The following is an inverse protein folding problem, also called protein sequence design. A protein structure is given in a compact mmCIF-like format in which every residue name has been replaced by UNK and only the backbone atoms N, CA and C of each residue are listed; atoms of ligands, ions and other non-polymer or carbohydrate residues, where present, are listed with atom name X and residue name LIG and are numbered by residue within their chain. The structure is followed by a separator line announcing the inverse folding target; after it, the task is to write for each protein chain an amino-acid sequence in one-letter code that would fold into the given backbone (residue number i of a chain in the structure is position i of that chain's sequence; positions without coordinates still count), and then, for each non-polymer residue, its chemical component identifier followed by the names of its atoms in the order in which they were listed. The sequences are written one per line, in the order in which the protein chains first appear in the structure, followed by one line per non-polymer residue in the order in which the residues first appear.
data_IF_397100087518
#
_entry.id   IF_397100087518
#
_cell.length_a   1.000
_cell.length_b   1.000
_cell.length_c   1.000
_cell.angle_alpha   90.00
_cell.angle_beta   90.00
_cell.angle_gamma   90.00
#
_symmetry.space_group_name_H-M   'P 1'
#
loop_
_entity.id
_entity.type
_entity.pdbx_description
1 polymer ?
#
# COMPACT_ATOMS: atom_id res chain seq x y z
N UNK A 1 -15.24 -11.94 -39.02
CA UNK A 1 -15.95 -11.84 -38.58
C UNK A 1 -15.77 -9.81 -37.45
N UNK A 2 -16.49 -8.88 -37.59
CA UNK A 2 -15.88 -7.52 -36.62
C UNK A 2 -15.91 -8.15 -35.25
N UNK A 3 -15.45 -8.24 -34.23
CA UNK A 3 -15.25 -8.28 -33.00
C UNK A 3 -16.19 -7.84 -31.99
N UNK A 4 -16.99 -6.21 -32.98
CA UNK A 4 -17.85 -5.29 -32.07
C UNK A 4 -19.13 -5.02 -33.31
N UNK A 5 -20.04 -5.02 -32.68
CA UNK A 5 -20.46 -4.98 -31.54
C UNK A 5 -20.79 -6.19 -30.77
N UNK A 6 -20.19 -6.51 -29.53
CA UNK A 6 -20.31 -7.90 -28.93
C UNK A 6 -22.06 -8.17 -28.41
N UNK A 7 -22.02 -9.14 -28.45
CA UNK A 7 -23.94 -9.90 -27.39
C UNK A 7 -23.81 -9.86 -26.51
N UNK A 8 -24.95 -9.75 -25.14
CA UNK A 8 -24.70 -10.63 -24.02
C UNK A 8 -24.27 -12.16 -24.01
N UNK A 9 -24.76 -12.88 -25.03
CA UNK A 9 -24.19 -14.44 -24.98
C UNK A 9 -22.73 -14.36 -24.98
N UNK A 10 -21.91 -13.79 -25.99
CA UNK A 10 -20.67 -13.23 -26.13
C UNK A 10 -19.88 -12.96 -24.71
N UNK A 11 -20.81 -12.12 -23.84
CA UNK A 11 -19.71 -11.47 -22.85
C UNK A 11 -19.87 -12.66 -21.68
N UNK A 12 -21.23 -13.78 -21.76
CA UNK A 12 -20.90 -14.35 -20.84
C UNK A 12 -19.88 -15.78 -21.04
N UNK A 13 -20.16 -16.40 -22.49
CA UNK A 13 -18.98 -17.07 -22.81
C UNK A 13 -18.12 -16.27 -22.41
N UNK A 14 -17.19 -14.99 -22.52
CA UNK A 14 -15.95 -14.40 -22.12
C UNK A 14 -16.09 -14.94 -20.64
N UNK A 15 -16.73 -14.38 -19.95
CA UNK A 15 -17.10 -14.36 -18.71
C UNK A 15 -16.91 -16.31 -18.34
N UNK A 16 -16.98 -16.71 -18.44
CA UNK A 16 -17.08 -18.40 -18.31
C UNK A 16 -15.72 -18.55 -18.68
N UNK A 17 -15.20 -18.43 -19.72
CA UNK A 17 -13.49 -18.71 -20.58
C UNK A 17 -12.68 -18.24 -19.51
N UNK A 18 -13.08 -16.89 -19.00
CA UNK A 18 -11.81 -16.21 -18.27
C UNK A 18 -12.40 -16.87 -16.44
N UNK A 19 -13.31 -17.63 -16.17
CA UNK A 19 -13.46 -18.20 -14.97
C UNK A 19 -12.39 -19.75 -14.92
N UNK A 20 -11.42 -19.63 -16.20
CA UNK A 20 -10.92 -20.78 -15.58
C UNK A 20 -9.34 -20.92 -15.53
N UNK A 21 -8.84 -19.25 -16.02
CA UNK A 21 -7.74 -18.71 -15.26
C UNK A 21 -7.61 -17.72 -13.93
N UNK A 22 -8.89 -17.67 -13.65
CA UNK A 22 -9.27 -16.36 -13.01
C UNK A 22 -10.37 -16.61 -11.71
N UNK A 23 -9.91 -17.03 -10.30
CA UNK A 23 -10.80 -17.59 -9.39
C UNK A 23 -11.42 -15.99 -8.42
N UNK A 24 -10.69 -14.96 -8.72
CA UNK A 24 -11.59 -14.09 -8.53
C UNK A 24 -12.52 -13.25 -9.48
N UNK A 25 -14.04 -13.30 -8.91
CA UNK A 25 -14.65 -13.27 -9.82
C UNK A 25 -15.31 -11.52 -10.13
N UNK A 26 -14.24 -10.66 -9.34
CA UNK A 26 -13.95 -8.98 -9.67
C UNK A 26 -12.80 -9.14 -11.00
N UNK A 27 -12.17 -9.92 -11.27
CA UNK A 27 -11.24 -10.19 -12.14
C UNK A 27 -12.06 -10.07 -13.45
N UNK A 28 -13.09 -11.06 -13.25
CA UNK A 28 -13.93 -11.24 -14.36
C UNK A 28 -14.91 -10.03 -14.98
N UNK A 29 -15.30 -9.56 -13.72
CA UNK A 29 -16.14 -8.16 -14.09
C UNK A 29 -15.28 -6.82 -14.58
N UNK A 30 -13.78 -7.02 -13.92
CA UNK A 30 -12.81 -5.88 -14.77
C UNK A 30 -12.66 -5.80 -15.89
N UNK A 31 -12.78 -7.45 -16.82
CA UNK A 31 -12.32 -7.52 -17.73
C UNK A 31 -13.83 -7.49 -18.75
N UNK A 32 -14.70 -7.98 -18.02
CA UNK A 32 -16.30 -7.30 -18.80
C UNK A 32 -16.24 -6.13 -18.85
N UNK A 33 -15.44 -5.30 -17.58
CA UNK A 33 -15.85 -3.92 -18.02
C UNK A 33 -14.74 -3.03 -19.21
N UNK A 34 -13.41 -4.18 -19.35
CA UNK A 34 -12.88 -3.58 -20.49
C UNK A 34 -13.49 -3.64 -21.60
N UNK A 35 -14.06 -4.40 -21.36
CA UNK A 35 -15.03 -5.42 -23.12
C UNK A 35 -15.93 -3.46 -23.31
N UNK A 36 -16.44 -3.30 -22.15
CA UNK A 36 -17.37 -2.44 -22.18
C UNK A 36 -16.76 -0.66 -22.43
N UNK A 37 -15.85 -0.17 -21.93
CA UNK A 37 -14.58 0.30 -22.21
C UNK A 37 -14.61 0.54 -23.62
N UNK A 38 -14.04 -0.46 -24.04
CA UNK A 38 -13.45 -1.09 -25.71
C UNK A 38 -14.46 0.12 -26.31
N UNK A 39 -15.87 -0.54 -26.21
CA UNK A 39 -17.09 -0.04 -27.29
C UNK A 39 -17.35 1.41 -26.92
N UNK A 40 -17.12 2.06 -26.02
CA UNK A 40 -17.81 3.61 -25.43
C UNK A 40 -16.81 4.33 -25.77
N UNK A 41 -14.84 4.51 -26.10
CA UNK A 41 -13.78 4.40 -26.76
C UNK A 41 -13.73 4.16 -28.17
N UNK A 42 -14.95 3.28 -29.04
CA UNK A 42 -14.94 3.28 -30.42
C UNK A 42 -16.43 3.73 -30.71
N UNK A 43 -17.46 4.39 -30.21
CA UNK A 43 -18.29 4.49 -29.89
C UNK A 43 -19.77 3.91 -30.60
N UNK A 44 -19.42 2.65 -30.35
CA UNK A 44 -19.95 1.58 -30.66
C UNK A 44 -21.09 1.02 -29.46
N UNK A 45 -22.06 0.59 -29.52
CA UNK A 45 -22.97 0.15 -28.59
C UNK A 45 -22.69 -0.91 -28.33
N UNK A 46 -23.02 -0.52 -26.35
CA UNK A 46 -22.95 -2.04 -25.92
C UNK A 46 -23.65 -2.54 -25.51
N UNK A 47 -24.09 -3.75 -25.34
CA UNK A 47 -25.44 -4.54 -25.38
C UNK A 47 -25.64 -4.61 -24.04
N UNK A 48 -26.74 -3.97 -23.40
CA UNK A 48 -27.11 -3.62 -22.25
C UNK A 48 -28.70 -4.56 -22.09
N UNK A 49 -29.16 -4.96 -22.95
CA UNK A 49 -30.54 -5.64 -23.29
C UNK A 49 -31.08 -6.69 -22.02
N UNK A 50 -29.91 -7.42 -21.86
CA UNK A 50 -30.31 -9.02 -21.07
C UNK A 50 -28.53 -8.74 -20.23
N UNK A 51 -28.66 -7.33 -19.64
CA UNK A 51 -27.78 -7.56 -18.04
C UNK A 51 -28.07 -8.43 -17.29
N UNK A 52 -29.10 -9.00 -16.96
CA UNK A 52 -29.31 -9.94 -16.09
C UNK A 52 -29.31 -11.30 -16.07
N UNK A 53 -28.89 -12.13 -17.45
CA UNK A 53 -28.01 -12.89 -17.52
C UNK A 53 -26.32 -12.75 -16.83
N UNK A 54 -25.78 -11.83 -17.41
CA UNK A 54 -24.38 -11.54 -16.92
C UNK A 54 -24.21 -11.21 -15.17
N UNK A 55 -25.37 -11.10 -14.55
CA UNK A 55 -25.41 -10.91 -13.21
C UNK A 55 -25.63 -11.97 -12.76
N UNK A 56 -26.78 -13.29 -13.15
CA UNK A 56 -26.51 -14.50 -12.62
C UNK A 56 -25.25 -15.50 -12.97
N UNK A 57 -24.51 -15.14 -14.04
CA UNK A 57 -23.15 -15.60 -14.14
C UNK A 57 -22.39 -15.17 -13.44
N UNK A 58 -22.40 -14.11 -12.53
CA UNK A 58 -21.13 -13.76 -11.31
C UNK A 58 -21.49 -14.02 -10.65
N UNK A 59 -23.14 -14.53 -10.46
CA UNK A 59 -23.65 -15.04 -9.28
C UNK A 59 -23.22 -16.32 -8.76
N UNK A 60 -23.54 -16.76 -10.31
CA UNK A 60 -22.43 -18.46 -10.17
C UNK A 60 -21.58 -18.46 -9.82
N UNK A 61 -20.86 -18.05 -10.79
CA UNK A 61 -19.12 -18.05 -10.62
C UNK A 61 -18.72 -17.55 -9.11
N UNK A 62 -19.47 -16.83 -8.61
CA UNK A 62 -19.16 -16.46 -6.91
C UNK A 62 -19.03 -17.99 -5.85
N UNK A 63 -20.39 -18.87 -6.48
CA UNK A 63 -20.92 -19.53 -5.22
C UNK A 63 -19.46 -21.17 -6.18
N UNK A 64 -19.34 -20.98 -7.33
CA UNK A 64 -18.20 -21.90 -7.89
C UNK A 64 -17.07 -21.83 -7.36
N UNK A 65 -16.48 -20.41 -7.94
CA UNK A 65 -15.31 -20.19 -7.28
C UNK A 65 -14.97 -19.49 -5.96
N UNK A 66 -15.11 -20.37 -4.82
CA UNK A 66 -14.14 -19.61 -3.73
C UNK A 66 -13.12 -19.30 -3.93
N UNK A 67 -12.75 -18.14 -3.64
CA UNK A 67 -12.05 -17.09 -3.99
C UNK A 67 -11.32 -16.76 -2.72
N UNK A 68 -10.33 -17.19 -1.71
CA UNK A 68 -9.73 -16.22 -0.68
C UNK A 68 -8.63 -15.19 -1.06
N UNK A 69 -8.73 -13.94 -1.04
CA UNK A 69 -7.69 -13.22 -1.23
C UNK A 69 -6.18 -13.70 -0.66
N UNK A 70 -5.24 -13.56 -1.72
CA UNK A 70 -4.37 -13.35 -1.13
C UNK A 70 -3.71 -12.10 0.03
N UNK A 71 -3.74 -12.00 0.52
CA UNK A 71 -3.35 -10.82 1.98
C UNK A 71 -1.83 -10.62 2.11
N UNK A 72 -0.71 -9.90 2.08
CA UNK A 72 0.26 -9.82 2.13
C UNK A 72 0.60 -9.87 4.42
N UNK A 73 1.33 -10.44 4.36
CA UNK A 73 1.33 -10.53 5.77
C UNK A 73 1.99 -8.83 6.11
N UNK A 74 1.53 -8.75 7.64
CA UNK A 74 1.91 -7.25 8.08
C UNK A 74 3.16 -7.34 8.76
N UNK A 75 4.24 -6.13 8.17
CA UNK A 75 5.49 -6.11 8.89
C UNK A 75 5.06 -5.56 10.17
N UNK A 76 5.77 -6.12 11.37
CA UNK A 76 5.39 -5.67 12.78
C UNK A 76 7.02 -4.69 13.09
N UNK A 77 6.81 -4.29 14.52
CA UNK A 77 7.75 -3.31 14.73
C UNK A 77 9.08 -4.60 15.07
N UNK A 78 8.58 -5.84 15.42
CA UNK A 78 9.60 -7.28 16.20
C UNK A 78 10.29 -7.03 14.36
N UNK A 79 9.66 -7.38 13.49
CA UNK A 79 10.16 -8.04 11.80
C UNK A 79 10.93 -6.75 11.57
N UNK A 80 10.73 -5.28 12.05
CA UNK A 80 11.73 -3.73 11.74
C UNK A 80 12.83 -4.46 12.38
N UNK A 81 13.01 -4.19 13.83
CA UNK A 81 14.07 -4.90 14.32
C UNK A 81 14.74 -5.75 13.95
N UNK A 82 14.39 -6.69 13.54
CA UNK A 82 15.20 -8.17 13.21
C UNK A 82 15.76 -7.77 11.44
N UNK A 83 15.15 -6.84 10.80
CA UNK A 83 15.80 -6.40 9.38
C UNK A 83 16.54 -5.45 9.58
N UNK A 84 17.15 -4.62 10.96
CA UNK A 84 17.57 -3.98 11.24
C UNK A 84 18.99 -4.10 11.17
N UNK A 85 19.06 -5.17 11.85
CA UNK A 85 20.58 -6.55 12.08
C UNK A 85 21.16 -6.80 11.26
N UNK A 86 20.61 -6.83 9.93
CA UNK A 86 21.10 -7.02 8.53
C UNK A 86 21.45 -6.06 7.58
N UNK A 87 21.55 -4.48 8.29
CA UNK A 87 21.60 -3.49 7.52
C UNK A 87 22.89 -2.58 7.71
N UNK A 88 23.73 -2.46 7.22
CA UNK A 88 25.21 -1.48 7.53
C UNK A 88 24.48 -0.14 7.81
N UNK A 89 24.13 0.51 8.42
CA UNK A 89 24.28 2.08 8.62
C UNK A 89 25.74 2.68 8.62
N UNK A 90 26.66 2.24 8.00
CA UNK A 90 27.54 3.21 7.55
C UNK A 90 27.44 2.85 5.91
N UNK A 91 26.70 2.35 4.94
CA UNK A 91 26.20 2.29 3.65
C UNK A 91 25.61 2.88 3.57
N UNK A 92 25.69 4.04 2.81
CA UNK A 92 24.17 5.28 2.31
C UNK A 92 23.07 4.48 1.62
N UNK A 93 23.76 3.47 0.90
CA UNK A 93 22.01 2.89 0.37
C UNK A 93 21.38 1.92 1.32
N UNK A 94 21.92 1.41 2.55
CA UNK A 94 21.03 0.71 3.65
C UNK A 94 20.80 1.99 4.61
N UNK A 95 21.41 2.43 4.86
CA UNK A 95 20.38 3.88 5.68
C UNK A 95 19.54 4.40 4.32
N UNK A 96 19.54 4.53 3.48
CA UNK A 96 18.30 5.15 2.54
C UNK A 96 17.02 3.84 2.74
N UNK A 97 17.37 3.28 2.11
CA UNK A 97 16.29 1.82 2.41
C UNK A 97 15.62 1.96 3.49
N UNK A 98 16.39 1.67 4.85
CA UNK A 98 15.83 2.07 5.70
C UNK A 98 15.01 3.09 6.65
N UNK A 99 15.48 3.98 5.77
CA UNK A 99 14.75 5.10 6.15
C UNK A 99 13.26 5.15 5.50
N UNK A 100 13.42 4.44 4.10
CA UNK A 100 12.05 4.94 3.14
C UNK A 100 11.13 3.71 3.69
N UNK A 101 12.01 2.65 4.38
CA UNK A 101 10.68 1.02 5.23
C UNK A 101 10.39 2.00 6.45
N UNK A 102 10.77 2.64 7.37
CA UNK A 102 10.44 3.66 8.17
C UNK A 102 9.33 4.48 7.85
N UNK A 103 9.09 4.99 6.60
CA UNK A 103 8.07 6.00 6.28
C UNK A 103 7.53 5.15 5.59
N UNK A 104 7.40 3.93 5.02
CA UNK A 104 6.48 3.70 4.66
C UNK A 104 5.74 2.94 5.47
N UNK A 105 6.39 2.21 6.77
CA UNK A 105 5.26 1.70 8.05
C UNK A 105 4.57 2.90 8.74
N UNK A 106 5.45 4.02 9.04
CA UNK A 106 4.82 4.93 10.01
C UNK A 106 4.03 5.96 9.64
N UNK A 107 3.67 6.66 8.12
CA UNK A 107 3.49 7.03 7.52
C UNK A 107 1.95 6.46 7.11
N UNK A 108 2.08 4.98 6.70
CA UNK A 108 1.33 4.14 6.27
C UNK A 108 1.02 4.45 4.71
N UNK A 109 1.69 5.17 3.81
CA UNK A 109 1.39 5.34 2.64
C UNK A 109 2.11 4.48 1.72
N UNK A 110 1.21 4.44 0.17
CA UNK A 110 1.28 3.89 -0.78
C UNK A 110 2.55 3.67 -1.02
N UNK A 111 4.01 2.80 -1.71
CA UNK A 111 4.62 2.65 -1.91
C UNK A 111 5.04 4.13 -3.51
N UNK A 112 4.05 4.31 -3.87
CA UNK A 112 3.91 5.01 -5.18
C UNK A 112 3.58 6.66 -4.79
N UNK A 113 4.11 6.62 -3.72
CA UNK A 113 4.12 7.87 -2.90
C UNK A 113 5.49 8.07 -2.26
N UNK A 114 5.93 7.18 -2.35
CA UNK A 114 8.01 6.97 -2.09
C UNK A 114 9.11 6.99 -3.27
N UNK A 115 8.63 6.13 -3.69
CA UNK A 115 9.22 5.77 -5.03
C UNK A 115 8.59 5.78 -6.30
N UNK A 116 9.66 6.04 -7.76
CA UNK A 116 9.14 5.76 -8.83
C UNK A 116 8.87 4.20 -8.92
N UNK A 117 8.29 3.78 -10.15
CA UNK A 117 8.63 2.42 -10.75
C UNK A 117 9.96 2.38 -11.25
N UNK A 118 10.52 3.64 -12.04
CA UNK A 118 11.72 3.72 -12.72
C UNK A 118 12.56 5.16 -12.67
N UNK A 119 13.67 5.20 -12.64
CA UNK A 119 14.82 7.07 -12.13
C UNK A 119 13.32 7.68 -13.50
N UNK A 120 13.23 7.36 -14.44
CA UNK A 120 12.49 8.28 -15.79
C UNK A 120 11.58 8.51 -15.45
N UNK A 121 10.82 7.47 -14.29
CA UNK A 121 9.61 7.61 -14.08
C UNK A 121 8.98 8.51 -12.76
N UNK A 122 10.41 9.16 -12.06
CA UNK A 122 10.46 9.72 -10.98
C UNK A 122 9.15 11.35 -11.58
N UNK A 123 8.20 11.73 -10.63
CA UNK A 123 7.56 12.68 -10.76
C UNK A 123 7.80 13.31 -9.31
N UNK A 124 8.17 15.15 -9.20
CA UNK A 124 7.79 15.48 -8.00
C UNK A 124 6.42 15.90 -7.12
N UNK A 125 5.21 15.57 -8.46
CA UNK A 125 4.16 15.98 -7.91
C UNK A 125 3.90 14.75 -7.28
N UNK A 126 4.30 13.27 -7.57
CA UNK A 126 3.75 11.81 -7.23
C UNK A 126 4.56 11.27 -6.00
N UNK A 127 5.66 11.31 -5.98
CA UNK A 127 6.75 10.89 -5.25
C UNK A 127 7.02 12.09 -4.49
N UNK A 128 7.45 11.50 -3.04
CA UNK A 128 8.06 12.81 -1.94
C UNK A 128 9.59 13.33 -2.61
N UNK A 129 9.88 14.63 -2.41
CA UNK A 129 11.36 15.14 -2.91
C UNK A 129 11.24 15.72 -0.98
N UNK A 130 12.60 16.60 -1.18
CA UNK A 130 13.45 16.45 0.07
C UNK A 130 12.39 17.77 0.67
N UNK A 131 12.15 18.56 0.32
CA UNK A 131 11.33 19.75 0.16
C UNK A 131 9.81 19.58 0.90
N UNK A 132 9.38 18.42 1.12
CA UNK A 132 7.93 17.83 0.92
C UNK A 132 8.43 17.14 2.74
N UNK A 133 9.75 17.35 2.89
CA UNK A 133 9.56 17.05 4.93
C UNK A 133 10.15 17.93 5.40
N UNK A 134 9.81 18.61 5.99
CA UNK A 134 10.20 19.48 6.96
C UNK A 134 10.60 19.09 8.83
N UNK A 135 11.05 19.72 8.77
CA UNK A 135 12.48 19.26 10.00
C UNK A 135 12.11 20.01 11.58
N UNK A 136 11.01 19.59 12.51
CA UNK A 136 11.00 20.31 13.89
C UNK A 136 11.74 19.71 14.34
N UNK A 137 11.98 19.88 15.71
CA UNK A 137 12.52 19.52 16.80
C UNK A 137 12.80 18.36 17.28
N UNK A 138 10.99 17.35 17.28
CA UNK A 138 10.50 15.94 17.69
C UNK A 138 9.87 15.48 16.90
N UNK A 139 9.87 15.95 15.97
CA UNK A 139 9.18 15.24 14.48
C UNK A 139 9.26 15.77 12.85
N UNK A 140 9.05 14.93 11.69
CA UNK A 140 8.93 15.67 10.63
C UNK A 140 7.80 15.60 10.30
N UNK A 141 7.31 16.63 9.60
CA UNK A 141 6.08 17.39 8.77
C UNK A 141 6.71 16.44 7.20
N UNK A 142 5.75 15.27 6.76
CA UNK A 142 5.85 15.05 5.61
C UNK A 142 4.25 15.28 4.85
N UNK A 143 4.86 16.22 3.47
CA UNK A 143 3.40 16.90 2.91
C UNK A 143 2.97 15.76 1.46
N UNK A 144 2.64 15.68 1.30
CA UNK A 144 2.18 15.02 -0.27
C UNK A 144 0.64 15.80 -0.66
N UNK A 145 1.00 16.26 -1.98
CA UNK A 145 -0.39 16.54 -2.58
C UNK A 145 -1.06 15.47 -3.89
N UNK A 146 -0.22 14.58 -3.77
CA UNK A 146 -0.97 13.30 -4.49
C UNK A 146 -1.02 12.01 -3.43
N UNK A 147 -1.89 11.44 -4.04
CA UNK A 147 -2.27 10.00 -4.05
C UNK A 147 -3.15 9.27 -4.71
N UNK A 148 -3.36 7.77 -4.16
CA UNK A 148 -4.98 7.07 -5.47
C UNK A 148 -5.78 8.09 -5.34
N UNK A 149 -5.84 8.40 -3.80
CA UNK A 149 -6.95 9.24 -3.29
C UNK A 149 -6.90 10.82 -3.13
N UNK A 150 -6.11 11.51 -3.97
CA UNK A 150 -5.59 13.07 -3.98
C UNK A 150 -5.36 12.86 -5.82
N UNK A 151 -6.09 12.34 -6.40
CA UNK A 151 -5.34 12.26 -8.13
C UNK A 151 -5.60 13.48 -8.64
N UNK A 152 -6.70 14.58 -8.31
CA UNK A 152 -6.58 15.85 -8.53
C UNK A 152 -6.05 17.03 -7.75
N UNK A 153 -5.28 16.60 -6.93
CA UNK A 153 -4.55 17.57 -6.23
C UNK A 153 -5.53 18.31 -4.81
N UNK A 154 -6.94 17.81 -5.21
CA UNK A 154 -7.94 18.69 -4.18
C UNK A 154 -7.64 19.04 -2.75
N UNK A 155 -6.61 18.60 -2.20
CA UNK A 155 -6.15 18.71 -1.00
C UNK A 155 -4.96 18.20 -0.70
N UNK A 156 -3.98 19.16 0.13
CA UNK A 156 -2.76 18.25 0.73
C UNK A 156 -2.81 17.37 1.78
N UNK A 157 -2.00 16.13 1.77
CA UNK A 157 -2.02 15.69 2.71
C UNK A 157 -0.75 15.47 3.17
N UNK A 158 -1.00 16.03 5.14
CA UNK A 158 0.25 16.31 5.97
C UNK A 158 0.75 15.55 7.22
N UNK A 159 1.49 14.32 7.18
CA UNK A 159 1.71 13.72 7.84
C UNK A 159 2.81 13.42 9.10
N UNK A 160 2.47 13.63 10.44
CA UNK A 160 3.98 13.44 11.46
C UNK A 160 4.37 12.09 11.43
N UNK A 161 5.87 12.09 11.77
CA UNK A 161 6.46 11.34 12.03
C UNK A 161 7.74 11.35 12.95
N UNK A 162 7.13 11.24 14.22
CA UNK A 162 7.81 11.45 15.44
C UNK A 162 8.95 10.65 16.18
N UNK A 163 9.65 11.81 16.61
CA UNK A 163 11.17 11.44 16.95
C UNK A 163 10.89 10.20 17.81
N UNK A 164 11.75 9.21 17.87
CA UNK A 164 10.97 8.13 19.10
C UNK A 164 13.19 7.75 19.65
N UNK A 165 13.35 8.35 21.09
CA UNK A 165 14.15 8.07 21.94
C UNK A 165 14.87 6.71 21.56
N UNK A 166 16.39 7.00 21.30
CA UNK A 166 17.40 5.65 21.80
C UNK A 166 16.57 4.70 20.63
N UNK A 167 15.82 4.33 19.85
CA UNK A 167 15.42 3.62 18.76
C UNK A 167 15.57 3.80 17.21
N UNK A 168 16.12 2.70 16.65
CA UNK A 168 16.88 2.08 15.50
C UNK A 168 15.57 2.38 14.68
N UNK A 169 14.55 2.38 14.94
CA UNK A 169 13.48 2.50 14.63
C UNK A 169 12.59 3.99 14.45
N UNK A 170 13.48 4.92 14.67
CA UNK A 170 13.19 6.35 14.74
C UNK A 170 13.61 6.81 13.16
N UNK A 171 12.26 7.05 12.63
CA UNK A 171 11.81 7.56 11.47
C UNK A 171 12.80 9.43 11.28
N UNK A 172 12.94 10.11 12.33
CA UNK A 172 13.51 11.18 12.60
C UNK A 172 15.52 11.19 12.48
N UNK A 173 15.61 10.12 13.26
CA UNK A 173 17.09 10.02 13.08
C UNK A 173 17.60 9.17 11.75
N UNK A 174 16.81 8.01 11.33
CA UNK A 174 16.72 7.86 10.07
C UNK A 174 17.08 9.16 9.01
N UNK A 175 16.12 9.70 8.76
CA UNK A 175 15.68 10.57 8.00
C UNK A 175 16.93 11.56 7.64
N UNK A 176 17.40 11.68 8.83
CA UNK A 176 18.67 12.99 9.17
C UNK A 176 19.77 12.31 9.08
N UNK A 177 20.25 10.83 9.26
CA UNK A 177 21.24 10.38 8.87
C UNK A 177 21.53 10.39 7.21
N UNK A 178 20.33 10.26 7.12
CA UNK A 178 20.65 9.61 5.57
C UNK A 178 20.46 10.67 4.63
N UNK A 179 20.31 12.50 4.87
CA UNK A 179 20.60 13.57 4.52
C UNK A 179 22.14 13.83 4.45
N UNK A 180 22.25 13.85 6.07
CA UNK A 180 23.79 14.22 6.28
C UNK A 180 25.21 12.88 5.21
N UNK A 181 24.80 11.88 5.17
CA UNK A 181 25.53 10.69 4.22
C UNK A 181 25.15 11.09 2.63
N UNK A 182 24.00 11.79 2.71
CA UNK A 182 23.87 11.87 1.06
C UNK A 182 22.55 13.45 1.02
N UNK A 183 23.68 14.32 0.49
CA UNK A 183 23.31 15.64 0.55
C UNK A 183 22.54 15.90 -0.77
N UNK A 184 21.26 16.79 -0.65
CA UNK A 184 20.77 17.23 -2.29
C UNK A 184 20.02 18.19 -2.15
N UNK A 185 19.43 19.23 -3.11
CA UNK A 185 18.49 19.79 -2.64
C UNK A 185 17.35 19.64 -2.22
N UNK A 186 16.68 20.55 -2.31
CA UNK A 186 14.84 20.44 -1.97
C UNK A 186 14.25 20.06 -3.05
N UNK A 187 14.57 19.81 -3.95
CA UNK A 187 13.71 19.37 -5.44
C UNK A 187 14.19 18.45 -5.75
N UNK A 188 15.27 17.94 -4.95
CA UNK A 188 15.45 16.17 -5.19
C UNK A 188 14.58 14.90 -4.35
N UNK A 189 14.30 14.09 -5.30
CA UNK A 189 14.27 12.70 -4.65
C UNK A 189 14.11 13.03 -2.80
N UNK A 190 13.65 12.38 -2.09
CA UNK A 190 13.52 12.16 -0.46
C UNK A 190 14.62 10.82 -0.51
N UNK A 191 14.30 10.29 -1.22
CA UNK A 191 15.23 8.63 -1.10
C UNK A 191 16.46 8.72 -1.94
N UNK A 192 17.56 8.92 -2.11
CA UNK A 192 18.42 8.79 -3.44
C UNK A 192 19.64 7.82 -2.78
N UNK A 193 20.14 6.96 -3.17
CA UNK A 193 21.13 6.20 -3.47
C UNK A 193 22.40 6.44 -4.36
N UNK A 194 23.25 6.05 -4.08
CA UNK A 194 24.48 6.26 -4.56
C UNK A 194 24.61 5.36 -5.83
N UNK A 195 25.15 6.09 -7.00
CA UNK A 195 25.49 5.43 -8.26
C UNK A 195 26.94 5.75 -8.46
N UNK A 196 28.02 5.32 -9.86
CA UNK A 196 28.52 5.51 -10.49
C UNK A 196 29.08 6.80 -10.26
N UNK A 197 28.22 7.89 -10.65
CA UNK A 197 28.40 9.14 -10.66
C UNK A 197 26.97 10.04 -9.99
N UNK A 198 27.20 10.58 -8.97
CA UNK A 198 26.49 11.18 -7.88
C UNK A 198 25.23 10.25 -7.10
N UNK A 199 24.12 10.64 -7.04
CA UNK A 199 23.02 9.84 -6.84
C UNK A 199 21.85 9.87 -7.90
N UNK A 200 21.38 8.08 -7.55
CA UNK A 200 19.88 8.10 -8.59
C UNK A 200 18.96 7.98 -7.30
N UNK A 201 17.26 8.08 -8.05
CA UNK A 201 16.13 8.02 -6.79
C UNK A 201 16.22 6.28 -7.10
N UNK A 202 15.93 6.17 -5.32
CA UNK A 202 15.39 4.53 -5.27
C UNK A 202 14.24 4.55 -5.81
N UNK A 203 14.19 3.16 -6.20
CA UNK A 203 13.15 2.72 -7.51
C UNK A 203 11.96 1.37 -6.96
N UNK A 204 10.76 1.08 -6.63
CA UNK A 204 10.33 0.01 -6.57
C UNK A 204 11.33 -1.01 -6.49
N UNK A 205 11.90 -1.41 -8.33
CA UNK A 205 12.54 -3.14 -7.80
C UNK A 205 13.47 -2.84 -7.23
N UNK A 206 14.63 -2.01 -6.83
CA UNK A 206 15.48 -1.73 -5.54
C UNK A 206 14.59 -2.01 -4.67
N UNK A 207 13.83 -1.33 -3.96
CA UNK A 207 12.86 -1.32 -2.63
C UNK A 207 12.66 -2.89 -2.63
N UNK A 208 11.76 -3.70 -3.12
CA UNK A 208 11.20 -4.89 -3.65
C UNK A 208 12.11 -5.94 -3.08
N UNK A 209 13.32 -6.04 -4.13
CA UNK A 209 14.43 -7.13 -4.21
C UNK A 209 15.25 -6.77 -2.53
N UNK A 210 15.18 -5.95 -2.37
CA UNK A 210 16.33 -5.53 -0.79
C UNK A 210 15.13 -5.98 0.25
N UNK A 211 13.38 -5.17 0.60
CA UNK A 211 12.45 -6.31 1.19
C UNK A 211 12.58 -7.40 1.51
N UNK A 212 12.98 -8.04 0.05
CA UNK A 212 12.86 -9.83 -0.22
C UNK A 212 14.02 -10.57 0.59
N UNK A 213 15.15 -9.94 0.56
CA UNK A 213 16.80 -10.04 0.30
C UNK A 213 16.78 -10.56 1.87
N UNK A 214 16.44 -9.51 2.26
CA UNK A 214 16.32 -9.35 4.31
C UNK A 214 15.31 -9.88 4.92
N UNK A 215 14.28 -10.01 4.35
CA UNK A 215 13.57 -10.67 4.73
C UNK A 215 13.29 -12.38 5.14
N UNK A 216 14.21 -12.84 3.84
CA UNK A 216 15.13 -14.48 3.90
C UNK A 216 16.00 -13.97 4.81
N UNK A 217 16.59 -13.47 4.85
CA UNK A 217 17.92 -13.12 6.11
C UNK A 217 16.99 -13.15 7.24
N UNK A 218 16.25 -12.70 7.33
CA UNK A 218 14.96 -13.19 8.85
C UNK A 218 14.69 -14.30 9.17
N UNK A 219 14.65 -14.91 8.28
CA UNK A 219 14.06 -16.49 7.76
C UNK A 219 12.61 -16.49 7.95
N UNK A 220 12.34 -15.84 7.13
CA UNK A 220 10.81 -15.22 7.06
C UNK A 220 10.79 -15.40 5.12
N UNK A 221 9.79 -16.13 5.20
CA UNK A 221 8.88 -16.49 4.08
C UNK A 221 8.76 -15.05 3.09
N UNK A 222 9.43 -14.64 2.42
CA UNK A 222 9.62 -13.07 1.75
C UNK A 222 8.48 -12.97 0.35
N UNK A 223 7.84 -14.49 -0.22
CA UNK A 223 7.00 -14.28 -1.25
C UNK A 223 5.27 -13.96 -0.44
N UNK A 224 5.40 -13.56 0.98
CA UNK A 224 4.00 -13.25 1.76
C UNK A 224 4.35 -11.90 2.05
N UNK A 225 5.24 -11.32 2.09
CA UNK A 225 5.30 -9.69 2.26
C UNK A 225 5.98 -9.00 1.00
N UNK A 226 5.31 -7.61 0.84
CA UNK A 226 5.70 -7.10 -0.16
C UNK A 226 5.37 -5.15 0.45
N UNK A 227 6.06 -4.30 -0.33
CA UNK A 227 5.62 -2.93 0.10
C UNK A 227 4.36 -2.62 0.99
N UNK A 228 3.11 -3.15 0.35
CA UNK A 228 1.63 -3.26 0.93
C UNK A 228 2.18 -3.97 2.65
N UNK A 229 2.66 -4.60 2.52
CA UNK A 229 3.00 -5.26 4.40
C UNK A 229 3.35 -3.99 5.43
N UNK A 230 4.03 -3.16 4.64
CA UNK A 230 4.19 -1.56 5.79
C UNK A 230 3.05 -1.01 6.03
N UNK A 231 2.09 -1.22 4.98
CA UNK A 231 0.97 -0.26 5.16
C UNK A 231 -0.21 -0.91 6.16
N UNK A 232 0.23 -2.20 5.62
CA UNK A 232 -1.22 -2.90 6.62
C UNK A 232 -0.59 -2.92 8.00
N UNK A 233 0.87 -3.32 8.08
CA UNK A 233 1.37 -3.50 9.58
C UNK A 233 1.52 -2.00 10.18
N UNK A 234 1.55 -1.38 9.79
CA UNK A 234 1.27 -0.06 10.71
C UNK A 234 0.12 0.56 11.20
N UNK A 235 -0.93 0.55 10.01
CA UNK A 235 -2.58 0.00 10.39
C UNK A 235 -2.80 -0.83 11.66
N UNK A 236 -2.31 -2.20 11.07
CA UNK A 236 -2.73 -3.10 12.20
C UNK A 236 -1.85 -2.95 13.77
N UNK A 237 -0.58 -2.15 14.14
CA UNK A 237 0.17 -1.77 15.13
C UNK A 237 -0.41 -0.69 15.22
N UNK A 238 -1.11 0.36 14.95
CA UNK A 238 -1.57 2.05 15.38
C UNK A 238 -2.97 1.23 15.84
N UNK A 239 -3.65 0.26 15.43
CA UNK A 239 -4.97 -0.25 16.22
C UNK A 239 -4.41 -1.09 17.26
N UNK A 240 -3.32 -1.65 17.80
CA UNK A 240 -3.12 -2.25 18.68
C UNK A 240 -2.81 -1.70 19.35
N UNK A 241 -2.04 -0.11 19.61
CA UNK A 241 -1.85 0.65 20.42
C UNK A 241 -2.75 1.44 20.80
N UNK A 242 -3.58 1.28 20.67
CA UNK A 242 -5.72 1.92 20.73
C UNK A 242 -5.31 2.93 20.44
N UNK A 243 -4.93 3.43 18.85
CA UNK A 243 -5.55 4.69 17.67
C UNK A 243 -6.79 3.96 17.77
N UNK A 244 -7.50 5.68 18.09
CA UNK A 244 -9.20 5.51 17.31
C UNK A 244 -9.22 4.84 15.90
N UNK A 245 -10.11 4.26 15.37
CA UNK A 245 -10.08 3.28 13.72
C UNK A 245 -10.17 4.63 12.78
N UNK A 246 -11.03 6.06 13.09
CA UNK A 246 -11.07 6.74 12.32
C UNK A 246 -9.67 7.99 11.88
N UNK A 247 -9.13 7.99 13.18
CA UNK A 247 -7.59 8.67 12.98
C UNK A 247 -6.26 7.76 12.28
N UNK A 248 -6.76 6.23 12.55
CA UNK A 248 -5.64 5.38 11.35
C UNK A 248 -6.36 5.05 9.76
N UNK A 249 -7.80 5.31 9.79
CA UNK A 249 -7.93 6.04 8.21
C UNK A 249 -7.54 6.98 7.89
N UNK A 250 -8.13 8.34 8.61
CA UNK A 250 -7.41 9.71 7.89
C UNK A 250 -5.43 9.35 7.81
N UNK A 251 -4.93 8.68 8.82
CA UNK A 251 -3.60 9.08 8.70
C UNK A 251 -3.24 8.35 7.22
N UNK A 252 -2.89 6.86 6.87
CA UNK A 252 -3.27 6.12 6.20
C UNK A 252 -3.89 6.30 5.24
N UNK A 253 -4.54 7.96 4.66
CA UNK A 253 -5.22 8.42 3.65
C UNK A 253 -6.09 7.05 2.98
N UNK A 254 -6.98 6.24 3.80
CA UNK A 254 -8.20 5.33 3.33
C UNK A 254 -9.57 6.21 3.09
N UNK A 255 -9.70 6.15 1.61
CA UNK A 255 -11.42 6.67 1.47
C UNK A 255 -12.30 5.77 1.54
N UNK A 256 -12.05 4.39 1.77
CA UNK A 256 -12.96 3.40 2.18
C UNK A 256 -12.83 2.57 3.51
N UNK A 257 -14.05 1.90 3.99
CA UNK A 257 -13.52 0.73 5.02
C UNK A 257 -12.68 -0.73 4.71
N UNK A 258 -12.17 0.17 3.18
CA UNK A 258 -10.72 -1.11 3.42
C UNK A 258 -9.88 -1.19 3.97
N UNK A 259 -9.46 -0.51 5.06
CA UNK A 259 -8.13 -0.67 5.90
C UNK A 259 -9.07 -1.20 7.16
N UNK A 260 -10.57 -1.81 7.15
CA UNK A 260 -10.94 -2.62 8.50
C UNK A 260 -10.62 -3.83 7.98
N UNK A 261 -10.09 -4.25 6.73
CA UNK A 261 -9.21 -5.94 7.13
C UNK A 261 -8.02 -5.79 7.50
N UNK A 262 -7.81 -5.11 8.27
CA UNK A 262 -6.00 -4.74 8.68
C UNK A 262 -6.83 -4.63 10.93
N UNK A 263 -7.65 -4.60 10.71
CA UNK A 263 -8.09 -4.59 12.35
C UNK A 263 -8.34 -5.72 12.81
N UNK A 264 -7.23 -6.95 13.08
CA UNK A 264 -7.74 -8.08 13.50
C UNK A 264 -7.92 -7.97 15.09
N UNK A 265 -9.18 -8.24 15.09
CA UNK A 265 -9.45 -8.66 16.42
C UNK A 265 -9.06 -9.75 17.31
N UNK A 266 -8.56 -10.07 18.22
CA UNK A 266 -8.27 -11.22 19.05
C UNK A 266 -9.56 -11.86 20.27
N UNK A 267 -9.47 -12.99 20.45
CA UNK A 267 -10.36 -13.05 20.93
C UNK A 267 -11.08 -12.80 22.55
N UNK A 268 -9.88 -11.99 22.78
CA UNK A 268 -10.11 -10.97 24.05
C UNK A 268 -10.90 -10.15 23.84
N UNK A 269 -10.11 -9.24 22.85
CA UNK A 269 -11.33 -8.22 22.07
C UNK A 269 -12.68 -8.43 21.97
N UNK A 270 -12.96 -9.59 21.49
CA UNK A 270 -14.22 -10.06 20.95
C UNK A 270 -14.91 -10.66 22.75
N UNK A 271 -14.54 -10.73 23.35
CA UNK A 271 -15.05 -11.38 24.82
C UNK A 271 -14.99 -9.98 25.61
N UNK A 272 -14.43 -9.22 25.34
CA UNK A 272 -14.70 -7.91 26.07
C UNK A 272 -16.42 -7.13 25.59
N UNK A 273 -16.59 -7.22 24.37
CA UNK A 273 -17.65 -7.18 24.48
C UNK A 273 -19.18 -7.84 24.86
N UNK A 274 -18.85 -9.26 25.02
CA UNK A 274 -19.81 -10.20 25.86
C UNK A 274 -19.97 -9.59 26.92
N UNK A 275 -19.05 -9.31 27.58
CA UNK A 275 -18.78 -8.96 29.43
C UNK A 275 -19.40 -7.44 29.67
N UNK A 276 -19.26 -6.56 28.91
CA UNK A 276 -19.92 -5.32 28.87
C UNK A 276 -21.62 -5.50 28.64
N UNK A 277 -21.86 -6.24 27.76
CA UNK A 277 -22.99 -6.52 27.80
C UNK A 277 -23.59 -7.42 29.28
N UNK A 278 -22.91 -8.24 29.49
CA UNK A 278 -23.26 -8.86 30.50
C UNK A 278 -23.11 -7.87 32.22
N UNK A 279 -21.95 -7.61 32.09
CA UNK A 279 -22.00 -5.75 33.29
C UNK A 279 -23.36 -5.07 33.54
N UNK A 280 -23.51 -4.73 32.12
CA UNK A 280 -25.13 -3.79 31.84
C UNK A 280 -26.26 -4.41 32.89
N UNK A 281 -26.28 -6.07 32.30
CA UNK A 281 -27.26 -6.25 33.08
C UNK A 281 -27.39 -6.36 34.77
N UNK A 282 -26.42 -6.46 34.82
CA UNK A 282 -25.59 -6.97 36.36
C UNK A 282 -26.38 -5.39 37.20
N UNK A 283 -25.94 -4.21 36.40
CA UNK A 283 -26.25 -3.07 37.29
C UNK A 283 -27.51 -2.95 36.85
#
# INVERSE_FOLDING_TARGET
MSPLPTSVNTLCLYGKFLSRSFKSVASIQNYISGVKTLHLLLGVEFPTEDWFSIKLLFRGLSRQNHHMPRRALPITPQILFQMYEFLDMSNPSDVTIWCCFLFAFFLMVRKSNLVPTSAKNFDPHKQLCRNNVIVFSDYLLVRMEWSKTIQFGNRKLELPLVKIKESPLCPYNAYNRMCTLIPADGDKPAFLIPQSKGYKTLCYSFFQKRLRDILEMCGLNSSKFSSHSFRRGGATWAFHSKVPSELIQFHGDWRSDAYKVYLEFDLQDKLSISRAMADEILN
#
